data_IF_521138747932
#
_entry.id   IF_521138747932
#
_cell.length_a   1.000
_cell.length_b   1.000
_cell.length_c   1.000
_cell.angle_alpha   90.00
_cell.angle_beta   90.00
_cell.angle_gamma   90.00
#
_symmetry.space_group_name_H-M   'P 1'
#
loop_
_entity.id
_entity.type
_entity.pdbx_description
1 polymer ?
#
# COMPACT_ATOMS: atom_id res chain seq x y z
N UNK A 1 -45.45 -31.92 73.58
CA UNK A 1 -43.67 -31.74 73.59
C UNK A 1 -42.93 -31.57 71.48
N UNK A 2 -42.62 -30.61 70.67
CA UNK A 2 -42.82 -29.31 71.22
C UNK A 2 -43.08 -28.71 69.67
N UNK A 3 -43.35 -27.25 70.19
CA UNK A 3 -43.93 -26.32 69.42
C UNK A 3 -42.63 -26.49 67.33
N UNK A 4 -44.01 -26.36 67.00
CA UNK A 4 -44.16 -25.33 65.98
C UNK A 4 -43.15 -24.21 64.74
N UNK A 5 -42.85 -24.94 63.90
CA UNK A 5 -41.79 -24.28 62.65
C UNK A 5 -43.42 -23.24 61.91
N UNK A 6 -43.21 -21.89 61.76
CA UNK A 6 -44.24 -21.07 61.35
C UNK A 6 -42.76 -20.38 59.84
N UNK A 7 -43.20 -20.97 58.84
CA UNK A 7 -43.23 -19.21 57.44
C UNK A 7 -41.83 -20.18 56.78
N UNK A 8 -41.49 -20.44 55.91
CA UNK A 8 -41.70 -19.40 54.83
C UNK A 8 -42.55 -19.61 53.04
N UNK A 9 -43.04 -19.77 52.77
CA UNK A 9 -43.55 -19.57 51.33
C UNK A 9 -42.81 -18.84 50.92
N UNK A 10 -42.20 -18.67 49.95
CA UNK A 10 -42.31 -18.52 48.24
C UNK A 10 -41.35 -18.79 47.52
N UNK A 11 -41.97 -19.63 46.18
CA UNK A 11 -41.24 -20.29 45.35
C UNK A 11 -41.81 -18.76 44.40
N UNK A 12 -40.92 -18.00 43.51
CA UNK A 12 -40.88 -17.60 42.18
C UNK A 12 -40.36 -16.61 41.86
N UNK A 13 -39.45 -16.57 40.60
CA UNK A 13 -38.72 -16.01 39.53
C UNK A 13 -37.15 -15.55 39.83
N UNK A 14 -36.78 -16.08 39.05
CA UNK A 14 -35.19 -15.14 38.43
C UNK A 14 -34.27 -16.16 38.14
N UNK A 15 -34.19 -17.16 37.44
CA UNK A 15 -33.06 -17.46 36.50
C UNK A 15 -32.32 -16.48 35.66
N UNK A 16 -31.49 -15.67 36.46
CA UNK A 16 -30.36 -14.54 35.70
C UNK A 16 -29.38 -14.93 35.05
N UNK A 17 -29.42 -16.18 34.32
CA UNK A 17 -28.64 -16.51 33.49
C UNK A 17 -27.40 -15.85 32.90
N UNK A 18 -26.51 -15.14 33.49
CA UNK A 18 -25.48 -14.21 33.55
C UNK A 18 -24.88 -14.57 31.83
N UNK A 19 -25.33 -14.62 30.85
CA UNK A 19 -25.08 -15.10 29.73
C UNK A 19 -23.70 -13.50 29.65
N UNK A 20 -22.91 -13.69 29.97
CA UNK A 20 -21.36 -12.72 29.43
C UNK A 20 -21.47 -12.80 28.26
N UNK A 21 -22.19 -12.11 27.16
CA UNK A 21 -22.71 -11.38 26.14
C UNK A 21 -20.87 -11.06 25.83
N UNK A 22 -19.46 -11.91 25.34
CA UNK A 22 -18.95 -11.13 24.72
C UNK A 22 -18.95 -10.36 23.50
N UNK A 23 -19.02 -9.09 24.18
CA UNK A 23 -19.10 -7.83 22.64
C UNK A 23 -18.50 -8.59 21.95
N UNK A 24 -18.52 -8.39 20.80
CA UNK A 24 -17.45 -8.64 19.56
C UNK A 24 -16.27 -7.65 19.96
N UNK A 25 -15.21 -8.51 20.05
CA UNK A 25 -13.82 -6.97 20.69
C UNK A 25 -13.52 -6.78 19.28
N UNK A 26 -14.26 -5.51 19.04
CA UNK A 26 -13.55 -4.12 18.04
C UNK A 26 -11.91 -4.03 18.45
N UNK A 27 -11.70 -4.96 17.93
CA UNK A 27 -9.76 -5.04 17.73
C UNK A 27 -10.01 -3.20 16.84
N UNK A 28 -8.80 -2.50 17.55
CA UNK A 28 -8.71 -1.01 17.44
C UNK A 28 -8.02 -0.83 15.88
N UNK A 29 -9.25 -0.66 15.13
CA UNK A 29 -8.46 0.21 13.51
C UNK A 29 -7.67 1.08 14.28
N UNK A 30 -6.22 0.58 13.52
CA UNK A 30 -5.37 1.64 13.52
C UNK A 30 -5.25 2.08 12.70
N UNK A 31 -4.09 3.38 11.93
CA UNK A 31 -4.26 3.86 10.09
C UNK A 31 -3.50 2.58 9.26
N UNK A 32 -2.72 1.39 10.27
CA UNK A 32 -3.63 -0.34 9.49
C UNK A 32 -4.75 -0.36 9.13
N UNK A 33 -5.74 0.71 10.11
CA UNK A 33 -7.41 0.58 9.86
C UNK A 33 -8.06 1.44 9.42
N UNK A 34 -7.56 2.38 9.14
CA UNK A 34 -8.26 4.20 8.88
C UNK A 34 -7.91 4.18 7.20
N UNK A 35 -6.41 4.39 7.29
CA UNK A 35 -5.67 4.16 6.00
C UNK A 35 -5.23 2.71 6.02
N UNK A 36 -6.63 1.58 6.03
CA UNK A 36 -6.00 0.64 6.64
C UNK A 36 -5.02 -0.71 5.14
N UNK A 37 -4.65 -1.51 5.42
CA UNK A 37 -3.98 -2.52 4.49
C UNK A 37 -4.36 -2.46 2.98
N UNK A 38 -5.64 -2.28 2.97
CA UNK A 38 -6.29 -2.66 1.56
C UNK A 38 -5.63 -1.44 1.10
N UNK A 39 -5.89 0.06 1.31
CA UNK A 39 -5.27 1.46 0.53
C UNK A 39 -4.38 1.22 0.22
N UNK A 40 -3.11 0.45 0.87
CA UNK A 40 -1.85 -0.03 0.57
C UNK A 40 -1.69 -1.28 -0.19
N UNK A 41 -2.09 -2.15 -0.57
CA UNK A 41 -2.65 -3.33 -1.65
C UNK A 41 -2.83 -2.23 -3.05
N UNK A 42 -4.19 -1.44 -2.52
CA UNK A 42 -4.72 -0.97 -3.88
C UNK A 42 -3.50 0.09 -4.54
N UNK A 43 -2.58 0.89 -3.36
CA UNK A 43 -1.55 1.78 -3.88
C UNK A 43 -0.58 0.79 -4.72
N UNK A 44 -0.25 -0.54 -3.80
CA UNK A 44 1.01 -0.91 -4.39
C UNK A 44 0.64 -2.07 -5.92
N UNK A 45 -1.01 -1.61 -6.34
CA UNK A 45 -1.27 -2.52 -7.45
C UNK A 45 -1.32 -1.26 -8.60
N UNK A 46 -1.29 -0.19 -8.29
CA UNK A 46 -1.56 0.92 -9.41
C UNK A 46 -0.10 1.41 -9.85
N UNK A 47 -0.38 1.45 -10.92
CA UNK A 47 1.18 1.63 -12.02
C UNK A 47 0.96 3.01 -12.09
N UNK A 48 0.11 3.89 -12.28
CA UNK A 48 -0.01 5.12 -12.42
C UNK A 48 -0.76 6.34 -11.40
N UNK A 49 -0.38 7.60 -11.20
CA UNK A 49 -0.40 8.51 -9.84
C UNK A 49 -2.24 8.15 -10.19
N UNK A 50 -2.46 8.42 -10.48
CA UNK A 50 -4.73 8.65 -10.52
C UNK A 50 -4.89 7.55 -9.88
N UNK A 51 -4.47 6.37 -9.99
CA UNK A 51 -5.20 4.80 -9.29
C UNK A 51 -4.23 5.33 -7.96
N UNK A 52 -3.02 5.88 -7.92
CA UNK A 52 -2.53 5.98 -6.45
C UNK A 52 -3.46 6.96 -5.83
N UNK A 53 -3.84 8.02 -6.48
CA UNK A 53 -4.65 9.32 -5.59
C UNK A 53 -5.89 8.86 -5.40
N UNK A 54 -6.70 8.02 -5.99
CA UNK A 54 -7.50 7.07 -6.15
C UNK A 54 -8.16 6.46 -5.04
N UNK A 55 -6.88 5.70 -4.43
CA UNK A 55 -7.01 4.54 -3.48
C UNK A 55 -6.71 5.09 -2.23
N UNK A 56 -5.82 5.94 -2.48
CA UNK A 56 -5.69 7.09 -1.08
C UNK A 56 -6.52 7.85 -1.39
N UNK A 57 -7.62 8.29 -1.40
CA UNK A 57 -9.08 9.38 -1.33
C UNK A 57 -9.84 8.61 -0.31
N UNK A 58 -10.02 7.30 -0.70
CA UNK A 58 -10.92 6.18 -0.05
C UNK A 58 -10.41 5.78 1.09
N UNK A 59 -10.99 6.51 2.54
CA UNK A 59 -10.50 6.45 4.00
C UNK A 59 -9.67 7.12 4.26
N UNK A 60 -8.56 7.74 3.66
CA UNK A 60 -7.52 8.12 3.84
C UNK A 60 -7.14 9.75 4.29
N UNK A 61 -8.18 10.66 2.90
CA UNK A 61 -8.13 12.00 2.59
C UNK A 61 -7.94 13.00 3.48
N UNK A 62 -8.63 12.92 4.55
CA UNK A 62 -8.96 13.46 6.21
C UNK A 62 -7.42 13.80 6.55
N UNK A 63 -7.10 12.31 6.95
CA UNK A 63 -6.00 12.53 7.97
C UNK A 63 -4.23 12.67 6.78
N UNK A 64 -4.70 12.72 6.21
CA UNK A 64 -3.12 12.75 5.06
C UNK A 64 -3.35 14.31 4.68
N UNK A 65 -4.21 14.87 4.46
CA UNK A 65 -4.55 16.38 4.30
C UNK A 65 -4.31 17.01 5.58
N UNK A 66 -4.84 16.37 6.37
CA UNK A 66 -4.07 17.46 8.12
C UNK A 66 -2.81 17.30 8.13
N UNK A 67 -2.58 16.27 8.58
CA UNK A 67 -0.85 15.79 8.03
C UNK A 67 0.06 16.74 7.71
N UNK A 68 -0.58 16.82 5.64
CA UNK A 68 0.47 17.81 4.84
C UNK A 68 0.35 19.44 5.43
N UNK A 69 -1.06 19.43 5.93
CA UNK A 69 -0.89 20.90 6.38
C UNK A 69 -0.03 21.57 7.60
N UNK A 70 -0.28 20.46 8.35
CA UNK A 70 0.54 20.52 9.97
C UNK A 70 1.65 20.76 9.46
N UNK A 71 2.89 19.78 8.29
CA UNK A 71 4.46 19.79 8.32
C UNK A 71 4.46 21.03 7.08
N UNK A 72 3.48 21.31 6.13
CA UNK A 72 4.19 22.63 5.76
C UNK A 72 3.88 24.05 6.89
N UNK A 73 2.67 24.56 7.87
CA UNK A 73 2.91 25.11 8.61
C UNK A 73 4.15 24.76 9.44
N UNK A 74 4.25 24.14 9.94
CA UNK A 74 5.40 23.80 11.00
C UNK A 74 6.93 24.26 10.02
N UNK A 75 6.73 24.19 8.90
CA UNK A 75 8.02 24.95 8.11
C UNK A 75 9.16 23.27 8.07
N UNK A 76 8.37 22.21 8.41
CA UNK A 76 9.04 20.53 8.08
C UNK A 76 10.00 20.92 6.53
N UNK A 77 11.64 20.52 6.80
CA UNK A 77 12.13 19.31 5.75
C UNK A 77 11.79 18.74 4.84
N UNK A 78 11.87 18.37 3.52
CA UNK A 78 11.35 17.33 3.33
C UNK A 78 12.31 15.53 3.88
N UNK A 79 13.62 15.91 4.45
CA UNK A 79 13.97 15.01 4.79
C UNK A 79 14.34 14.78 6.96
N UNK A 80 13.80 15.97 6.91
CA UNK A 80 13.71 16.27 8.36
C UNK A 80 12.60 15.26 8.85
N UNK A 81 12.91 13.97 9.35
CA UNK A 81 12.06 12.42 9.87
C UNK A 81 11.42 13.25 11.16
N UNK A 82 12.17 13.51 11.73
CA UNK A 82 11.75 13.99 13.50
C UNK A 82 10.80 15.30 13.62
N UNK A 83 10.57 16.36 12.42
CA UNK A 83 9.82 17.36 12.67
C UNK A 83 8.20 16.78 12.28
N UNK A 84 7.36 15.81 11.84
CA UNK A 84 6.15 16.06 12.21
C UNK A 84 6.00 15.45 13.21
N UNK A 85 6.67 14.08 14.36
CA UNK A 85 6.63 14.28 15.35
C UNK A 85 6.58 15.04 16.17
N UNK A 86 7.62 15.98 16.31
CA UNK A 86 7.93 17.11 16.86
C UNK A 86 6.70 18.10 17.39
N UNK A 87 6.32 18.86 16.03
CA UNK A 87 5.63 20.01 15.44
C UNK A 87 4.05 19.31 15.11
N UNK A 88 3.65 18.47 15.12
CA UNK A 88 2.80 17.55 14.56
C UNK A 88 2.27 16.40 15.40
N UNK A 89 2.77 16.08 16.58
CA UNK A 89 2.68 14.95 17.08
C UNK A 89 1.09 14.36 17.23
N UNK A 90 0.08 15.34 17.48
CA UNK A 90 -1.26 14.86 17.89
C UNK A 90 -1.91 14.26 16.40
N UNK A 91 -1.70 14.92 15.38
CA UNK A 91 -2.12 14.90 14.26
C UNK A 91 -1.42 13.20 13.41
N UNK A 92 0.02 13.25 14.00
CA UNK A 92 0.74 12.26 14.00
C UNK A 92 0.04 10.71 14.50
N UNK A 93 -0.05 11.38 15.89
CA UNK A 93 -1.37 9.98 16.57
C UNK A 93 -2.61 9.97 15.76
N UNK A 94 -3.60 11.04 15.47
CA UNK A 94 -4.60 10.93 15.49
C UNK A 94 -4.77 9.79 13.45
N UNK A 95 -3.90 10.28 12.82
CA UNK A 95 -3.12 9.60 11.35
C UNK A 95 -2.77 8.49 11.14
N UNK A 96 -2.12 7.95 12.57
CA UNK A 96 -0.83 6.85 12.65
C UNK A 96 -1.20 5.92 13.72
N UNK A 97 -2.19 6.11 14.72
CA UNK A 97 -1.92 5.20 16.12
C UNK A 97 -3.46 5.17 16.39
N UNK A 98 -3.96 3.88 17.39
CA UNK A 98 -3.04 3.09 17.90
C UNK A 98 -2.22 1.74 16.94
N UNK A 99 -1.28 2.20 16.28
CA UNK A 99 -0.54 0.83 15.74
C UNK A 99 0.04 0.26 16.53
N UNK A 100 -0.02 -0.76 16.69
CA UNK A 100 0.83 -1.66 17.15
C UNK A 100 2.22 -1.47 16.51
N UNK A 101 3.56 -1.55 17.50
CA UNK A 101 4.55 -1.79 16.54
C UNK A 101 4.52 -3.16 15.92
N UNK A 102 5.22 -2.53 14.14
CA UNK A 102 4.71 -3.65 13.60
C UNK A 102 5.84 -4.71 13.80
N UNK A 103 4.88 -5.74 14.10
CA UNK A 103 5.74 -6.71 14.64
C UNK A 103 6.59 -7.47 13.37
N UNK A 104 6.61 -6.84 11.89
CA UNK A 104 7.12 -7.54 10.86
C UNK A 104 8.63 -6.49 10.81
N UNK A 105 9.24 -7.53 9.99
CA UNK A 105 10.65 -6.81 9.43
C UNK A 105 10.61 -6.65 8.28
N UNK A 106 11.15 -5.59 7.81
CA UNK A 106 11.13 -5.21 6.17
C UNK A 106 11.56 -6.08 5.49
N UNK A 107 11.18 -6.94 4.86
CA UNK A 107 12.09 -7.66 3.79
C UNK A 107 13.02 -6.53 3.00
N UNK A 108 13.97 -7.32 3.02
CA UNK A 108 15.76 -6.67 1.98
C UNK A 108 15.65 -7.43 0.79
N UNK A 109 15.60 -9.05 0.61
CA UNK A 109 15.24 -9.21 -0.81
C UNK A 109 13.55 -9.60 -0.83
N UNK A 110 12.56 -9.25 -1.75
CA UNK A 110 11.41 -9.42 -1.81
C UNK A 110 11.12 -10.36 -2.53
N UNK A 111 12.43 -10.89 -3.62
CA UNK A 111 12.53 -12.08 -4.49
C UNK A 111 12.84 -13.38 -4.03
N UNK A 112 13.12 -13.02 -2.66
CA UNK A 112 14.09 -14.67 -2.10
C UNK A 112 13.30 -15.46 -1.63
N UNK A 113 13.19 -16.59 -2.60
CA UNK A 113 11.95 -17.79 -2.41
C UNK A 113 10.89 -17.75 -3.82
N UNK A 114 10.92 -16.77 -4.36
CA UNK A 114 10.48 -16.73 -5.98
C UNK A 114 11.20 -17.62 -6.79
N UNK A 115 10.76 -18.74 -7.01
CA UNK A 115 10.78 -19.46 -8.07
C UNK A 115 9.92 -19.01 -9.58
N UNK A 116 10.80 -19.57 -10.59
CA UNK A 116 10.25 -19.14 -11.89
C UNK A 116 8.71 -20.10 -11.95
N UNK A 117 8.09 -19.45 -12.85
CA UNK A 117 6.63 -20.02 -13.65
C UNK A 117 6.66 -19.97 -14.65
N UNK A 118 5.98 -20.97 -15.45
CA UNK A 118 5.11 -20.65 -17.39
C UNK A 118 6.98 -20.50 -17.77
N UNK A 119 6.51 -19.91 -19.16
CA UNK A 119 8.27 -19.73 -20.01
C UNK A 119 8.89 -18.93 -19.23
N UNK A 120 10.46 -18.72 -19.55
CA UNK A 120 11.27 -18.15 -19.64
C UNK A 120 10.93 -16.75 -19.56
N UNK A 121 11.55 -15.76 -18.95
CA UNK A 121 11.97 -14.28 -18.69
C UNK A 121 12.42 -13.64 -20.26
N UNK A 122 11.96 -12.82 -21.45
CA UNK A 122 12.56 -12.52 -22.31
C UNK A 122 13.31 -11.52 -21.67
N UNK A 123 14.93 -11.78 -22.44
CA UNK A 123 15.68 -10.98 -21.86
C UNK A 123 16.13 -9.15 -22.12
N UNK A 124 15.16 -8.93 -22.93
CA UNK A 124 14.53 -7.84 -23.25
C UNK A 124 13.83 -7.05 -22.13
N UNK A 125 13.19 -7.30 -21.49
CA UNK A 125 12.42 -6.99 -20.67
C UNK A 125 13.29 -7.10 -18.91
N UNK A 126 14.38 -8.02 -18.75
CA UNK A 126 14.43 -7.86 -17.57
C UNK A 126 15.48 -6.41 -17.13
N UNK A 127 15.80 -5.88 -15.43
CA UNK A 127 16.01 -4.51 -14.94
C UNK A 127 15.07 -4.69 -14.68
N UNK A 128 15.74 -2.89 -14.36
CA UNK A 128 14.82 -2.03 -13.80
C UNK A 128 14.11 -0.62 -14.64
N UNK A 129 13.29 -0.52 -14.67
CA UNK A 129 12.69 0.40 -15.61
C UNK A 129 11.80 1.55 -14.27
N UNK A 130 11.49 2.48 -14.94
CA UNK A 130 10.89 4.07 -14.52
C UNK A 130 9.80 4.49 -15.07
N UNK A 131 8.40 4.47 -15.13
CA UNK A 131 7.09 5.07 -15.04
C UNK A 131 7.31 6.43 -15.86
N UNK A 132 7.46 6.00 -17.13
CA UNK A 132 7.60 7.45 -17.82
C UNK A 132 6.68 8.39 -18.35
N UNK A 133 5.35 7.49 -18.84
CA UNK A 133 4.32 7.69 -19.24
C UNK A 133 3.32 6.67 -19.15
N UNK A 134 1.89 7.17 -18.89
CA UNK A 134 0.53 6.44 -19.01
C UNK A 134 -0.42 7.00 -19.57
N UNK A 135 -1.27 6.12 -19.83
CA UNK A 135 -2.34 6.95 -20.78
C UNK A 135 -3.61 6.79 -19.45
N UNK A 136 -3.83 8.55 -19.37
CA UNK A 136 -4.66 8.88 -18.21
C UNK A 136 -6.21 8.78 -18.82
N UNK A 137 -7.14 8.00 -17.50
CA UNK A 137 -8.10 7.80 -18.00
C UNK A 137 -8.81 9.50 -18.26
N UNK A 138 -10.16 9.77 -19.12
CA UNK A 138 -10.58 10.72 -18.90
C UNK A 138 -11.65 10.76 -17.95
N UNK A 139 -11.60 11.61 -17.27
CA UNK A 139 -12.83 11.72 -15.86
C UNK A 139 -13.51 11.63 -16.50
N UNK A 140 -14.80 10.97 -15.37
CA UNK A 140 -16.22 11.17 -15.80
C UNK A 140 -16.81 12.59 -15.39
N UNK A 141 -17.52 12.77 -16.58
CA UNK A 141 -18.60 14.30 -16.15
C UNK A 141 -19.36 13.95 -14.69
N UNK A 142 -18.48 15.37 -14.05
CA UNK A 142 -19.05 15.44 -12.47
C UNK A 142 -18.40 14.92 -11.65
N UNK A 143 -17.23 14.78 -12.17
CA UNK A 143 -15.70 14.33 -10.86
C UNK A 143 -15.73 15.70 -10.65
N UNK A 144 -15.16 15.87 -9.46
CA UNK A 144 -14.55 16.97 -9.13
C UNK A 144 -13.27 16.75 -9.42
N UNK A 145 -12.82 18.05 -10.04
CA UNK A 145 -11.05 18.32 -11.03
C UNK A 145 -10.14 17.68 -10.31
N UNK A 146 -9.13 17.13 -10.52
CA UNK A 146 -7.71 16.91 -9.99
C UNK A 146 -7.02 17.81 -8.52
N UNK A 147 -7.50 17.98 -7.95
CA UNK A 147 -6.72 18.95 -7.15
C UNK A 147 -5.08 19.14 -7.88
N UNK A 148 -4.69 18.24 -8.42
CA UNK A 148 -3.57 18.36 -8.78
C UNK A 148 -3.40 17.42 -10.43
N UNK A 149 -3.52 18.01 -11.60
CA UNK A 149 -3.42 17.75 -13.07
C UNK A 149 -2.60 17.40 -13.57
N UNK A 150 -1.23 17.32 -12.67
CA UNK A 150 0.11 16.65 -13.06
C UNK A 150 0.29 15.68 -12.33
N UNK A 151 0.74 14.49 -12.91
CA UNK A 151 1.49 13.12 -12.07
C UNK A 151 2.13 14.17 -10.86
N UNK A 152 1.84 14.07 -9.61
CA UNK A 152 2.95 14.07 -8.65
C UNK A 152 3.89 14.12 -8.96
N UNK A 153 5.11 15.29 -8.39
CA UNK A 153 6.51 14.68 -8.96
C UNK A 153 7.11 13.50 -7.86
N UNK A 154 6.31 13.63 -6.68
CA UNK A 154 6.55 12.42 -5.28
C UNK A 154 6.44 10.83 -5.71
N UNK A 155 5.58 10.47 -6.96
CA UNK A 155 5.22 9.02 -6.98
C UNK A 155 6.14 8.90 -8.02
N UNK A 156 7.47 8.19 -7.50
CA UNK A 156 8.54 7.75 -8.80
C UNK A 156 8.06 6.00 -8.54
N UNK A 157 7.47 5.46 -9.71
CA UNK A 157 7.43 4.09 -9.88
C UNK A 157 8.15 3.21 -10.99
N UNK A 158 8.52 2.50 -10.21
CA UNK A 158 9.49 1.67 -10.36
C UNK A 158 9.08 -0.11 -11.08
N UNK A 159 9.51 -0.99 -11.78
CA UNK A 159 9.03 -1.69 -11.70
C UNK A 159 10.94 -2.76 -12.33
N UNK A 160 11.08 -3.90 -11.40
CA UNK A 160 12.08 -4.21 -11.66
C UNK A 160 11.96 -6.24 -12.20
N UNK A 161 12.16 -6.45 -13.10
CA UNK A 161 11.78 -7.88 -13.64
C UNK A 161 13.53 -8.64 -13.45
N UNK A 162 13.33 -9.52 -12.84
CA UNK A 162 14.68 -10.80 -12.28
C UNK A 162 14.84 -12.02 -13.15
N UNK A 163 16.42 -12.51 -13.82
CA UNK A 163 15.93 -13.63 -14.67
C UNK A 163 15.38 -14.40 -14.00
N UNK A 164 14.91 -14.71 -12.83
CA UNK A 164 14.13 -15.93 -11.64
C UNK A 164 12.75 -15.72 -12.04
N UNK A 165 12.13 -14.66 -13.24
CA UNK A 165 10.93 -14.36 -13.39
C UNK A 165 9.98 -13.98 -11.92
N UNK A 166 11.20 -13.33 -10.83
CA UNK A 166 10.23 -12.37 -10.00
C UNK A 166 10.39 -11.05 -10.66
N UNK A 167 9.23 -10.18 -9.96
CA UNK A 167 8.90 -8.77 -10.09
C UNK A 167 9.20 -8.29 -8.66
N UNK A 168 9.25 -7.19 -8.49
CA UNK A 168 9.12 -5.92 -8.39
C UNK A 168 8.64 -4.62 -8.35
N UNK A 169 7.47 -4.50 -7.78
CA UNK A 169 6.91 -3.26 -8.27
C UNK A 169 7.01 -2.20 -7.19
N UNK A 170 7.38 -1.20 -6.76
CA UNK A 170 7.59 -0.16 -6.02
C UNK A 170 6.93 1.00 -6.46
N UNK A 171 6.09 1.73 -5.26
CA UNK A 171 5.96 3.64 -5.34
C UNK A 171 6.51 4.04 -3.69
N UNK A 172 7.55 4.97 -4.46
CA UNK A 172 7.38 5.75 -3.50
C UNK A 172 6.51 6.77 -3.60
N UNK A 173 6.04 7.29 -2.23
CA UNK A 173 5.33 7.93 -1.18
C UNK A 173 5.81 9.15 -0.69
N UNK A 174 6.05 10.47 -0.69
CA UNK A 174 6.72 11.27 -0.03
C UNK A 174 5.91 12.72 0.26
N UNK A 175 6.24 13.87 -0.01
CA UNK A 175 6.04 15.43 1.29
C UNK A 175 4.63 15.17 0.47
N UNK A 176 4.39 15.43 -0.64
CA UNK A 176 2.89 15.61 -1.66
C UNK A 176 2.18 14.98 -1.42
N UNK A 177 2.28 13.76 -0.97
CA UNK A 177 1.36 12.62 -0.23
C UNK A 177 1.60 12.14 1.35
N UNK A 178 2.54 12.48 2.01
CA UNK A 178 2.26 11.70 3.00
C UNK A 178 2.83 13.04 4.10
N UNK A 179 2.75 14.40 3.73
CA UNK A 179 3.37 15.57 4.23
C UNK A 179 4.93 15.27 4.57
N UNK A 180 5.63 16.40 4.44
CA UNK A 180 7.22 16.62 4.84
C UNK A 180 7.45 15.85 5.62
N UNK A 181 8.62 15.46 5.46
CA UNK A 181 9.66 14.80 6.59
C UNK A 181 8.73 13.31 6.52
N UNK A 182 7.95 12.80 6.06
CA UNK A 182 7.28 11.11 6.02
C UNK A 182 7.54 10.72 4.40
N UNK A 183 8.24 9.24 4.74
CA UNK A 183 8.45 8.47 3.14
C UNK A 183 7.51 7.48 3.63
N UNK A 184 7.01 6.63 2.36
CA UNK A 184 6.56 5.13 2.47
C UNK A 184 7.45 4.65 1.06
N UNK A 185 8.14 3.73 0.57
CA UNK A 185 8.05 2.84 -0.24
C UNK A 185 6.97 1.81 -0.31
N UNK A 186 6.17 1.83 -0.82
CA UNK A 186 5.17 0.81 -1.32
C UNK A 186 5.16 -0.23 -1.98
N UNK A 187 5.89 -1.35 -2.02
CA UNK A 187 6.42 -2.35 -2.99
C UNK A 187 5.18 -4.04 -2.55
N UNK A 188 5.39 -4.14 -3.99
CA UNK A 188 4.45 -5.40 -4.35
C UNK A 188 5.33 -6.49 -5.13
N UNK A 189 5.59 -7.70 -4.38
CA UNK A 189 6.65 -8.88 -5.47
C UNK A 189 5.81 -9.61 -5.94
N UNK A 190 6.15 -10.67 -6.63
CA UNK A 190 5.67 -11.79 -7.07
C UNK A 190 6.04 -12.24 -8.22
N UNK A 191 5.68 -12.87 -9.13
CA UNK A 191 5.84 -14.00 -10.67
C UNK A 191 5.12 -13.03 -11.13
N UNK A 192 6.48 -12.80 -12.30
CA UNK A 192 6.47 -12.34 -13.89
C UNK A 192 5.76 -13.40 -14.51
N UNK A 193 4.90 -13.62 -14.96
CA UNK A 193 4.55 -14.92 -15.63
C UNK A 193 4.16 -14.93 -17.23
N UNK A 194 4.95 -15.03 -18.01
CA UNK A 194 4.88 -15.07 -19.59
C UNK A 194 3.67 -16.49 -19.73
N UNK A 195 3.30 -15.49 -21.13
CA UNK A 195 2.14 -16.42 -21.70
C UNK A 195 2.30 -15.86 -23.21
N UNK A 196 2.52 -17.15 -24.25
CA UNK A 196 3.11 -16.74 -25.69
C UNK A 196 4.23 -15.94 -25.48
N UNK A 197 3.88 -14.88 -27.14
CA UNK A 197 5.51 -14.19 -26.89
C UNK A 197 5.26 -12.61 -26.59
N UNK A 198 4.04 -12.15 -26.43
CA UNK A 198 4.17 -10.76 -26.15
C UNK A 198 2.90 -10.55 -24.88
N UNK A 199 2.05 -11.66 -24.20
CA UNK A 199 1.24 -11.34 -22.82
C UNK A 199 2.09 -11.97 -21.47
N UNK A 200 2.01 -11.21 -20.65
CA UNK A 200 2.82 -11.41 -19.23
C UNK A 200 1.55 -11.18 -18.14
N UNK A 201 1.39 -11.66 -17.09
CA UNK A 201 0.60 -11.35 -15.81
C UNK A 201 1.91 -11.30 -14.17
N UNK A 202 1.83 -10.26 -13.73
CA UNK A 202 2.41 -9.68 -12.58
C UNK A 202 0.99 -9.82 -11.41
N UNK A 203 1.77 -11.22 -11.18
CA UNK A 203 1.03 -12.56 -9.67
C UNK A 203 1.47 -11.98 -8.47
N UNK A 204 1.65 -10.95 -7.92
CA UNK A 204 2.05 -10.17 -6.52
C UNK A 204 2.10 -11.42 -5.79
N UNK A 205 2.49 -12.04 -4.83
CA UNK A 205 2.52 -12.49 -3.65
C UNK A 205 2.49 -12.43 -2.41
N UNK A 206 3.36 -11.08 -2.25
CA UNK A 206 3.57 -10.63 -1.49
C UNK A 206 3.57 -9.22 -1.47
N UNK A 207 3.39 -8.18 -0.50
CA UNK A 207 3.90 -7.03 -0.71
C UNK A 207 4.19 -6.09 0.53
N UNK A 208 4.73 -5.01 0.95
CA UNK A 208 4.49 -4.42 1.96
C UNK A 208 5.24 -2.87 1.75
N UNK A 209 4.23 -1.70 2.46
CA UNK A 209 4.99 -0.66 2.79
C UNK A 209 5.96 -0.31 4.11
N UNK A 210 6.99 0.13 3.52
CA UNK A 210 7.95 0.56 4.40
C UNK A 210 8.60 2.14 4.58
N UNK A 211 8.83 2.40 5.46
CA UNK A 211 9.39 3.96 5.34
C UNK A 211 9.34 4.47 7.27
N UNK A 212 10.40 5.97 7.26
CA UNK A 212 9.72 6.88 8.24
C UNK A 212 8.17 7.46 8.03
N UNK A 213 7.33 7.24 9.17
CA UNK A 213 6.05 8.09 9.21
C UNK A 213 5.81 8.29 10.87
N UNK A 214 6.31 10.04 10.90
CA UNK A 214 6.19 10.27 11.91
C UNK A 214 7.12 10.01 13.26
N UNK A 215 8.10 10.20 12.50
CA UNK A 215 9.49 9.89 13.60
C UNK A 215 9.30 8.52 13.54
N UNK A 216 8.60 7.69 12.92
CA UNK A 216 8.74 6.12 13.36
C UNK A 216 9.33 5.03 12.59
N UNK A 217 10.17 4.35 12.15
CA UNK A 217 10.14 3.30 11.02
C UNK A 217 8.70 2.27 11.15
N UNK A 218 8.17 2.77 10.11
CA UNK A 218 6.86 1.76 9.86
C UNK A 218 6.88 0.66 8.91
N UNK A 219 6.67 -0.83 8.77
CA UNK A 219 6.34 -1.56 8.26
C UNK A 219 4.89 -2.42 7.90
N UNK A 220 4.01 -2.09 7.13
CA UNK A 220 3.31 -2.73 6.79
C UNK A 220 3.06 -3.82 5.97
N UNK A 221 2.93 -4.98 6.32
CA UNK A 221 2.40 -5.93 5.39
C UNK A 221 1.14 -5.26 4.79
N UNK A 222 1.14 -5.79 3.37
CA UNK A 222 0.13 -6.04 2.62
C UNK A 222 -0.10 -7.53 2.44
N UNK A 223 -1.51 -8.52 2.49
CA UNK A 223 -1.75 -9.38 2.59
C UNK A 223 -1.72 -10.23 1.46
N UNK A 224 -1.67 -11.72 1.61
CA UNK A 224 -1.68 -12.57 0.49
C UNK A 224 -2.82 -12.65 0.62
N UNK A 225 -3.29 -12.75 -0.93
CA UNK A 225 -4.33 -13.37 -1.50
C UNK A 225 -5.31 -12.24 -1.83
N UNK A 226 -4.93 -10.40 -1.76
CA UNK A 226 -5.55 -9.63 -2.42
C UNK A 226 -5.32 -9.19 -3.72
N UNK A 227 -4.38 -9.69 -4.25
CA UNK A 227 -3.38 -9.16 -5.11
C UNK A 227 -4.08 -9.73 -6.31
N UNK A 228 -4.87 -9.20 -7.44
CA UNK A 228 -5.94 -9.42 -8.22
C UNK A 228 -4.87 -9.19 -9.38
N UNK A 229 -3.58 -8.64 -9.97
CA UNK A 229 -2.79 -8.75 -10.97
C UNK A 229 -3.17 -8.67 -11.80
N UNK A 230 -3.21 -7.43 -12.64
CA UNK A 230 -3.46 -7.35 -14.21
C UNK A 230 -2.95 -8.17 -14.77
N UNK A 231 -3.53 -8.40 -16.31
CA UNK A 231 -3.63 -8.85 -17.40
C UNK A 231 -2.15 -7.99 -18.22
N UNK A 232 -1.61 -8.09 -18.99
CA UNK A 232 -0.66 -6.95 -19.89
C UNK A 232 -0.02 -7.94 -21.20
N UNK A 233 -0.30 -7.23 -22.27
CA UNK A 233 0.73 -7.29 -23.44
C UNK A 233 1.41 -6.38 -23.22
N UNK A 234 2.94 -6.73 -23.71
CA UNK A 234 4.17 -6.05 -23.10
C UNK A 234 4.93 -6.24 -24.39
N UNK A 235 5.49 -4.78 -25.02
CA UNK A 235 6.08 -4.09 -26.00
C UNK A 235 7.61 -3.67 -25.34
N UNK A 236 8.64 -4.00 -26.05
CA UNK A 236 9.95 -3.13 -25.61
C UNK A 236 10.23 -2.78 -27.01
N UNK A 237 10.91 -1.29 -26.85
CA UNK A 237 11.63 -0.80 -27.99
C UNK A 237 12.66 0.18 -27.31
N UNK A 238 13.90 -0.19 -27.69
CA UNK A 238 15.06 0.30 -27.17
C UNK A 238 14.93 0.37 -25.48
N UNK A 239 15.17 1.05 -24.98
CA UNK A 239 15.25 1.45 -23.52
C UNK A 239 13.58 1.64 -23.33
N UNK A 240 12.26 1.43 -23.88
CA UNK A 240 11.25 1.77 -23.36
C UNK A 240 10.51 0.42 -23.63
N UNK A 241 9.99 -0.34 -22.33
CA UNK A 241 9.30 -1.20 -21.88
C UNK A 241 8.01 -0.17 -21.76
N UNK A 242 6.72 -0.77 -22.61
CA UNK A 242 5.26 -0.90 -22.71
C UNK A 242 4.95 -1.67 -22.23
N UNK A 243 3.48 -1.49 -21.09
CA UNK A 243 2.90 -2.30 -20.60
C UNK A 243 1.41 -1.86 -21.31
N UNK A 244 0.79 -2.58 -21.52
CA UNK A 244 -0.97 -2.80 -21.94
C UNK A 244 -1.99 -3.40 -21.09
N UNK A 245 -2.83 -2.99 -20.86
CA UNK A 245 -3.81 -4.02 -20.13
C UNK A 245 -4.37 -4.87 -21.28
N UNK A 246 -4.64 -6.09 -20.61
CA UNK A 246 -5.39 -6.61 -21.51
C UNK A 246 -7.04 -6.79 -21.15
N UNK A 247 -7.64 -5.73 -21.28
CA UNK A 247 -8.73 -5.47 -21.10
C UNK A 247 -9.61 -4.23 -21.72
N UNK A 248 -10.86 -4.02 -21.97
CA UNK A 248 -11.53 -3.56 -22.73
C UNK A 248 -10.86 -2.02 -22.24
N UNK A 249 -10.50 -1.33 -21.30
CA UNK A 249 -9.64 0.10 -21.24
C UNK A 249 -8.22 0.26 -22.03
N UNK A 250 -7.63 -1.09 -22.53
CA UNK A 250 -6.47 -0.90 -23.35
C UNK A 250 -5.38 0.41 -22.88
N UNK A 251 -5.85 0.63 -21.57
CA UNK A 251 -4.59 1.59 -20.69
C UNK A 251 -3.18 1.03 -20.57
N UNK A 252 -2.68 2.18 -21.41
CA UNK A 252 -1.18 1.65 -21.52
C UNK A 252 0.23 2.39 -20.49
N UNK A 253 1.01 1.65 -20.25
CA UNK A 253 2.29 2.49 -19.22
C UNK A 253 3.53 1.99 -20.11
N UNK A 254 4.18 3.24 -20.08
CA UNK A 254 5.57 3.26 -20.70
C UNK A 254 6.57 3.59 -19.56
N UNK A 255 7.56 2.50 -19.30
CA UNK A 255 8.53 2.52 -18.23
C UNK A 255 9.93 3.07 -19.28
N UNK A 256 10.59 3.61 -18.56
CA UNK A 256 11.82 3.90 -19.31
C UNK A 256 12.95 2.84 -18.32
N UNK A 257 14.17 2.20 -19.30
CA UNK A 257 14.71 1.64 -18.40
C UNK A 257 15.99 2.54 -17.81
N UNK A 258 16.15 2.11 -16.47
CA UNK A 258 17.04 2.52 -15.66
C UNK A 258 18.40 1.61 -15.78
N UNK A 259 19.55 2.82 -16.30
CA UNK A 259 20.65 1.64 -16.07
C UNK A 259 21.17 1.50 -14.84
N UNK A 260 21.18 0.26 -14.28
CA UNK A 260 21.80 -0.78 -12.80
C UNK A 260 22.70 0.12 -12.69
N UNK A 261 22.39 1.34 -12.07
CA UNK A 261 23.76 1.84 -10.95
C UNK A 261 23.96 0.71 -10.34
N UNK A 262 26.25 0.08 -11.02
CA UNK A 262 26.24 -0.78 -9.96
C UNK A 262 26.69 -0.14 -8.62
N UNK A 263 26.56 -1.05 -7.91
CA UNK A 263 26.78 -0.88 -5.96
C UNK A 263 28.09 -0.04 -6.34
N UNK A 264 27.93 1.23 -5.55
CA UNK A 264 29.25 1.89 -5.21
C UNK A 264 29.88 1.42 -4.16
N UNK A 265 30.97 1.10 -5.04
CA UNK A 265 32.02 0.18 -4.50
C UNK A 265 32.92 0.93 -3.49
N UNK A 266 32.06 0.60 -2.21
CA UNK A 266 33.17 1.13 -0.89
C UNK A 266 34.43 0.47 -0.95
#
# INVERSE_FOLDING_TARGET
MSSRALLAGLMLLGGTLSATAQAPSRRPRTLAGVCGAANWVCVAECIDAACVDHCLREGCETALTQLQACTAKAGCAPDDTSCPTRSCGQVCQQAFEPAPPSPEKEQQDPCAGIGPQGAPVPKDVLGRWELAAATLQQEPPGTPARTDPQPRPDFVRSLEVRPGGCFLLSTQLKDATLGRGNQLEVRAWGIFSVSGKDKVTLQAKDGQASGPVCGKPRVIPLSKGKFLGPRYTFQVEKDTLTLTVDDASQRTFQFQRVESGAPAKE
#
